data_IF_335885525594
#
_entry.id   IF_335885525594
#
_cell.length_a   1.000
_cell.length_b   1.000
_cell.length_c   1.000
_cell.angle_alpha   90.00
_cell.angle_beta   90.00
_cell.angle_gamma   90.00
#
_symmetry.space_group_name_H-M   'P 1'
#
loop_
_entity.id
_entity.type
_entity.pdbx_description
1 polymer ?
#
# COMPACT_ATOMS: atom_id res chain seq x y z
N UNK A 1 13.22 -23.58 5.99
CA UNK A 1 12.21 -22.24 5.67
C UNK A 1 13.24 -21.27 5.70
N UNK A 2 13.25 -20.05 4.61
CA UNK A 2 13.78 -19.20 4.71
C UNK A 2 13.37 -17.94 5.59
N UNK A 3 14.04 -17.06 6.13
CA UNK A 3 13.40 -16.32 7.23
C UNK A 3 13.22 -14.96 6.31
N UNK A 4 12.09 -14.73 6.25
CA UNK A 4 11.26 -13.78 5.63
C UNK A 4 11.56 -12.45 6.33
N UNK A 5 12.80 -11.45 5.45
CA UNK A 5 13.18 -10.28 5.85
C UNK A 5 11.83 -9.92 6.24
N UNK A 6 11.62 -8.90 7.47
CA UNK A 6 10.25 -8.19 7.53
C UNK A 6 11.43 -6.31 7.63
N UNK A 7 10.76 -5.64 6.97
CA UNK A 7 10.52 -4.65 7.05
C UNK A 7 9.53 -3.37 7.19
N UNK A 8 9.48 -2.07 8.10
CA UNK A 8 8.62 -1.46 8.41
C UNK A 8 8.55 0.19 7.98
N UNK A 9 7.59 0.43 7.27
CA UNK A 9 7.68 2.19 6.60
C UNK A 9 7.08 3.17 6.73
N UNK A 10 6.64 3.54 7.22
CA UNK A 10 5.14 4.89 7.03
C UNK A 10 5.03 4.90 5.54
N UNK A 11 3.93 4.69 4.90
CA UNK A 11 3.93 4.91 3.43
C UNK A 11 2.33 5.46 2.88
N UNK A 12 2.20 6.02 1.80
CA UNK A 12 0.96 6.27 1.62
C UNK A 12 0.50 5.50 0.28
N UNK A 13 -1.18 5.24 0.72
CA UNK A 13 -1.87 4.34 -0.12
C UNK A 13 -1.80 4.92 -1.30
N UNK A 14 -1.64 4.98 -2.31
CA UNK A 14 -1.54 5.34 -4.16
C UNK A 14 -3.19 4.97 -4.35
N UNK A 15 -2.90 2.81 -4.74
CA UNK A 15 -4.01 2.71 -4.99
C UNK A 15 -3.93 0.89 -4.60
N UNK A 16 -5.34 0.40 -5.40
CA UNK A 16 -5.52 -0.67 -5.19
C UNK A 16 -6.06 -1.68 -6.37
N UNK A 17 -5.71 -2.87 -6.39
CA UNK A 17 -6.05 -3.69 -7.51
C UNK A 17 -6.75 -5.01 -6.61
N UNK A 18 -7.96 -5.59 -7.16
CA UNK A 18 -8.54 -7.10 -7.03
C UNK A 18 -7.23 -8.12 -6.67
N UNK A 19 -7.21 -8.59 -6.18
CA UNK A 19 -6.56 -10.15 -6.78
C UNK A 19 -6.84 -11.37 -6.23
N UNK A 20 -7.96 -11.89 -7.42
CA UNK A 20 -8.62 -13.26 -6.87
C UNK A 20 -10.06 -12.39 -6.32
N UNK A 21 -10.01 -13.48 -5.41
CA UNK A 21 -11.60 -13.10 -4.38
C UNK A 21 -11.40 -12.53 -2.83
N UNK A 22 -10.05 -12.42 -2.58
CA UNK A 22 -10.25 -12.43 -1.44
C UNK A 22 -8.96 -11.01 -1.07
N UNK A 23 -8.19 -11.06 -1.84
CA UNK A 23 -6.95 -10.52 -1.76
C UNK A 23 -6.80 -9.18 -2.76
N UNK A 24 -6.01 -8.45 -2.14
CA UNK A 24 -5.66 -6.90 -3.10
C UNK A 24 -4.10 -6.37 -3.14
N UNK A 25 -3.55 -6.27 -3.92
CA UNK A 25 -2.52 -5.77 -4.62
C UNK A 25 -2.50 -4.12 -4.61
N UNK A 26 -1.50 -4.18 -3.54
CA UNK A 26 -1.32 -2.26 -2.89
C UNK A 26 -0.40 -1.85 -3.42
N UNK A 27 -0.46 -0.38 -3.72
CA UNK A 27 0.39 0.38 -4.12
C UNK A 27 0.83 1.06 -3.56
N UNK A 28 1.80 1.59 -2.68
CA UNK A 28 2.63 2.56 -1.50
C UNK A 28 3.42 3.17 -2.11
N UNK A 29 3.76 4.36 -1.67
CA UNK A 29 4.90 5.20 -1.62
C UNK A 29 5.35 5.76 -0.08
N UNK A 30 6.72 5.44 -0.27
CA UNK A 30 6.98 5.44 1.14
C UNK A 30 8.46 6.23 0.73
N UNK A 31 8.64 7.33 1.71
CA UNK A 31 9.78 8.62 1.50
C UNK A 31 11.47 7.66 1.70
N UNK A 32 11.18 6.80 2.51
CA UNK A 32 12.26 6.24 2.54
C UNK A 32 12.66 4.19 1.83
N UNK A 33 11.89 3.87 1.57
CA UNK A 33 11.76 3.20 0.60
C UNK A 33 11.53 2.98 -0.99
N UNK A 34 10.83 3.91 -1.25
CA UNK A 34 10.51 4.68 -2.63
C UNK A 34 8.42 3.71 -2.56
N UNK A 35 8.65 3.20 -3.91
CA UNK A 35 7.64 2.99 -4.77
C UNK A 35 7.38 0.94 -4.19
N UNK A 36 6.21 0.80 -3.12
CA UNK A 36 6.18 -0.83 -3.12
C UNK A 36 4.98 -1.33 -3.45
N UNK A 37 5.05 -2.18 -4.19
CA UNK A 37 3.95 -2.97 -4.23
C UNK A 37 3.56 -4.17 -3.41
N UNK A 38 2.69 -4.58 -2.97
CA UNK A 38 2.49 -5.80 -1.71
C UNK A 38 1.02 -6.35 -2.17
N UNK A 39 0.84 -7.59 -1.38
CA UNK A 39 -0.47 -8.85 -1.71
C UNK A 39 -0.74 -8.14 0.07
N UNK A 40 -2.29 -7.38 -0.20
CA UNK A 40 -2.91 -7.57 1.11
C UNK A 40 -3.39 -8.70 1.09
N UNK A 41 -2.71 -9.89 2.13
CA UNK A 41 -4.38 -11.43 2.01
C UNK A 41 -5.02 -11.05 2.77
N UNK A 42 -6.67 -11.72 1.98
CA UNK A 42 -7.84 -11.74 2.48
C UNK A 42 -8.11 -10.80 3.34
N UNK A 43 -7.27 -9.23 2.09
CA UNK A 43 -7.88 -8.03 2.93
C UNK A 43 -9.47 -7.49 2.41
N UNK A 44 -10.35 -7.94 1.23
CA UNK A 44 -11.63 -7.92 0.58
C UNK A 44 -12.54 -8.87 1.89
N UNK A 45 -12.08 -9.30 2.81
CA UNK A 45 -13.18 -9.88 3.86
C UNK A 45 -13.57 -9.09 4.81
N UNK A 46 -14.92 -9.34 4.83
CA UNK A 46 -15.58 -8.56 6.04
C UNK A 46 -14.91 -8.68 7.19
N UNK A 47 -14.11 -9.61 7.78
CA UNK A 47 -13.68 -9.50 8.88
C UNK A 47 -12.37 -9.62 9.04
N UNK A 48 -11.96 -8.70 7.68
CA UNK A 48 -10.34 -8.15 7.47
C UNK A 48 -9.38 -7.19 8.52
N UNK A 49 -8.72 -6.95 9.63
CA UNK A 49 -8.53 -6.09 10.07
C UNK A 49 -7.47 -4.80 9.58
N UNK A 50 -7.10 -5.41 8.47
CA UNK A 50 -6.19 -4.22 7.48
C UNK A 50 -6.97 -3.97 6.38
N UNK A 51 -8.14 -4.19 6.28
CA UNK A 51 -9.08 -3.23 5.24
C UNK A 51 -9.09 -1.72 5.46
N UNK A 52 -9.36 -0.80 6.55
CA UNK A 52 -9.41 0.17 6.64
C UNK A 52 -7.80 0.89 6.55
N UNK A 53 -6.75 0.30 7.13
CA UNK A 53 -5.70 0.76 7.02
C UNK A 53 -4.91 0.94 5.61
N UNK A 54 -5.10 0.42 4.57
CA UNK A 54 -5.07 -0.36 2.98
C UNK A 54 -6.01 0.60 2.53
N UNK A 55 -6.60 1.52 2.46
CA UNK A 55 -7.54 2.30 1.97
C UNK A 55 -6.50 3.49 1.27
N UNK A 56 -6.92 3.72 -0.05
CA UNK A 56 -6.34 4.96 -1.38
C UNK A 56 -6.26 6.45 -0.11
N UNK A 57 -4.98 7.36 -0.31
CA UNK A 57 -4.68 8.25 0.33
C UNK A 57 -4.62 7.85 1.45
N UNK A 58 -4.31 7.22 2.77
CA UNK A 58 -4.34 6.88 3.86
C UNK A 58 -2.47 7.03 3.99
N UNK A 59 -2.19 7.48 5.07
CA UNK A 59 -0.90 7.05 5.23
C UNK A 59 -0.82 6.28 6.18
N UNK A 60 -0.05 4.82 6.37
CA UNK A 60 -0.43 4.38 7.07
C UNK A 60 1.57 3.48 7.28
N UNK A 61 1.49 3.00 8.89
CA UNK A 61 3.29 2.25 9.14
C UNK A 61 2.65 0.86 9.02
N UNK A 62 3.78 0.48 7.51
CA UNK A 62 3.35 -1.03 7.60
C UNK A 62 4.62 -1.44 7.39
N UNK A 63 4.06 -2.98 7.47
CA UNK A 63 5.11 -3.86 7.86
C UNK A 63 4.90 -4.80 6.64
N UNK A 64 5.96 -5.22 5.93
CA UNK A 64 6.31 -6.00 4.71
C UNK A 64 7.02 -6.94 5.51
N UNK A 65 6.59 -8.27 5.34
CA UNK A 65 7.31 -9.56 4.68
C UNK A 65 7.92 -9.56 2.89
N UNK A 66 9.63 -9.33 3.04
CA UNK A 66 9.65 -9.60 1.69
C UNK A 66 9.29 -10.50 0.70
N UNK A 67 9.08 -10.71 -0.31
CA UNK A 67 8.39 -11.19 -1.02
C UNK A 67 9.28 -11.65 -2.40
N UNK A 68 9.01 -12.59 -2.99
CA UNK A 68 9.95 -12.56 -4.27
C UNK A 68 9.62 -11.66 -5.86
N UNK A 69 8.33 -11.53 -5.91
CA UNK A 69 8.05 -10.40 -6.66
C UNK A 69 7.33 -9.52 -6.49
N UNK A 70 6.19 -10.03 -5.49
CA UNK A 70 5.26 -8.68 -4.36
C UNK A 70 5.80 -9.22 -2.95
N UNK A 71 6.26 -8.32 -2.18
CA UNK A 71 5.81 -8.19 -1.02
C UNK A 71 4.66 -8.71 -0.66
N UNK A 72 4.59 -9.51 0.71
CA UNK A 72 3.18 -9.97 1.30
C UNK A 72 3.40 -8.57 3.04
N UNK A 73 2.02 -7.95 3.46
CA UNK A 73 1.55 -6.85 4.14
C UNK A 73 1.17 -8.18 5.24
N UNK A 74 1.93 -7.96 6.43
CA UNK A 74 2.10 -8.58 7.61
C UNK A 74 1.09 -7.40 8.64
N UNK A 75 1.55 -6.54 8.73
CA UNK A 75 0.42 -5.48 9.54
C UNK A 75 0.22 -4.16 9.05
N UNK A 76 -0.48 -3.89 9.18
CA UNK A 76 -0.79 -2.08 9.01
C UNK A 76 -1.66 -1.64 9.49
N UNK A 77 -0.92 -0.32 10.01
CA UNK A 77 -1.66 0.60 11.21
C UNK A 77 -1.51 1.96 10.68
N UNK A 78 -3.19 3.02 10.61
CA UNK A 78 -3.13 4.07 10.31
C UNK A 78 -2.85 5.46 11.13
N UNK A 79 -1.50 6.07 9.96
CA UNK A 79 -1.34 6.79 11.14
C UNK A 79 -1.88 8.20 10.47
N UNK A 80 -2.17 8.48 9.67
CA UNK A 80 -3.95 9.70 9.29
C UNK A 80 -4.05 8.99 8.14
N UNK A 81 -5.58 9.44 8.06
CA UNK A 81 -6.93 9.03 7.35
C UNK A 81 -7.07 9.78 6.30
N UNK A 82 -6.76 11.06 6.40
CA UNK A 82 -6.43 12.50 5.70
C UNK A 82 -8.54 11.94 4.89
N UNK A 83 -9.27 12.32 6.13
CA UNK A 83 -11.08 11.80 5.65
C UNK A 83 -11.22 13.44 4.89
N UNK A 84 -11.20 14.33 5.07
CA UNK A 84 -11.21 15.58 4.11
C UNK A 84 -11.10 15.22 2.49
N UNK A 85 -10.09 14.70 2.65
CA UNK A 85 -9.90 13.97 0.70
C UNK A 85 -11.06 13.01 0.54
N UNK A 86 -11.65 12.19 0.98
CA UNK A 86 -12.36 11.09 0.59
C UNK A 86 -14.13 11.79 0.88
N UNK A 87 -14.02 12.66 1.73
CA UNK A 87 -15.28 13.09 1.70
C UNK A 87 -15.60 13.94 1.02
N UNK A 88 -14.55 14.96 0.17
CA UNK A 88 -14.84 15.48 -0.80
C UNK A 88 -14.51 15.16 -2.37
N UNK A 89 -15.65 15.37 -2.87
CA UNK A 89 -15.34 14.71 -4.52
C UNK A 89 -14.30 15.21 -5.33
N UNK A 90 -14.00 16.73 -5.23
CA UNK A 90 -13.31 17.54 -5.58
C UNK A 90 -11.68 17.20 -5.57
N UNK A 91 -11.55 17.10 -4.14
CA UNK A 91 -10.32 17.02 -3.29
C UNK A 91 -9.98 15.04 -3.73
N UNK A 92 -10.89 14.21 -3.83
CA UNK A 92 -10.48 12.99 -3.52
C UNK A 92 -10.24 12.78 -5.54
N UNK A 93 -10.93 13.53 -6.60
CA UNK A 93 -10.55 13.77 -7.98
C UNK A 93 -9.22 14.39 -8.38
N UNK A 94 -8.46 15.14 -7.36
CA UNK A 94 -7.13 15.85 -7.49
C UNK A 94 -6.18 14.43 -6.76
N UNK A 95 -6.56 14.20 -5.43
CA UNK A 95 -5.64 13.02 -5.20
C UNK A 95 -5.57 11.77 -5.91
N UNK A 96 -6.46 10.91 -6.83
CA UNK A 96 -6.22 9.86 -7.76
C UNK A 96 -5.42 10.94 -8.97
N UNK A 97 -5.26 11.84 -9.03
CA UNK A 97 -4.54 11.93 -10.25
C UNK A 97 -3.40 12.30 -9.67
N UNK A 98 -2.91 12.95 -8.71
CA UNK A 98 -1.73 13.19 -8.27
C UNK A 98 -1.11 11.61 -7.87
N UNK A 99 -1.67 10.30 -7.39
CA UNK A 99 -1.44 9.06 -7.07
C UNK A 99 -1.10 8.20 -8.05
N UNK A 100 -1.74 8.45 -9.18
CA UNK A 100 -1.45 7.75 -10.60
C UNK A 100 -0.10 9.08 -11.11
N UNK A 101 0.03 10.47 -11.13
CA UNK A 101 1.64 10.91 -11.61
C UNK A 101 2.60 10.22 -10.58
N UNK A 102 2.28 10.54 -9.33
CA UNK A 102 3.67 9.43 -8.76
C UNK A 102 3.50 8.14 -8.90
N UNK A 103 2.77 7.04 -9.18
CA UNK A 103 3.07 5.92 -9.73
C UNK A 103 3.77 5.66 -10.71
N UNK A 104 3.35 6.49 -12.25
CA UNK A 104 4.16 6.56 -13.14
C UNK A 104 5.38 7.39 -13.25
N UNK A 105 6.02 7.80 -12.63
CA UNK A 105 6.78 8.68 -12.24
C UNK A 105 7.94 7.90 -11.41
N UNK A 106 7.57 7.25 -10.70
CA UNK A 106 8.45 6.34 -9.47
C UNK A 106 8.62 4.78 -10.12
N UNK A 107 9.50 4.63 -10.16
CA UNK A 107 10.16 3.34 -10.27
C UNK A 107 9.88 2.26 -9.18
N UNK A 108 8.92 0.75 -9.64
CA UNK A 108 8.79 0.21 -8.16
C UNK A 108 10.27 -0.31 -7.60
N UNK A 109 10.60 -0.47 -6.32
CA UNK A 109 12.02 -0.78 -6.29
C UNK A 109 12.59 -1.73 -6.45
N UNK A 110 13.92 -1.53 -7.44
CA UNK A 110 14.13 -2.28 -8.22
C UNK A 110 14.95 -3.22 -6.97
N UNK A 111 15.12 -4.42 -7.11
CA UNK A 111 15.79 -5.49 -6.67
C UNK A 111 17.27 -5.28 -6.58
N UNK A 112 17.78 -4.05 -5.68
CA UNK A 112 18.96 -4.15 -5.25
C UNK A 112 19.21 -5.48 -4.70
N UNK A 113 19.18 -6.86 -5.59
CA UNK A 113 19.78 -7.64 -4.99
C UNK A 113 21.48 -7.76 -4.83
N UNK A 114 22.16 -7.50 -3.72
CA UNK A 114 23.73 -7.26 -3.79
C UNK A 114 23.26 -8.02 -1.45
#
# INVERSE_FOLDING_TARGET
MARSRLYRTPAVILKRTDLGEADRIVTFFSRDVGKIRAVAKGVRRTTSRSAGHLEPFTLSDVMFAVGRELDVISQADTLEAFREIREDLELTTHAYYLAEVVDLLTEDRLENRD
#
